data_IF_548393102829
#
_entry.id   IF_548393102829
#
_cell.length_a   1.000
_cell.length_b   1.000
_cell.length_c   1.000
_cell.angle_alpha   90.00
_cell.angle_beta   90.00
_cell.angle_gamma   90.00
#
_symmetry.space_group_name_H-M   'P 1'
#
loop_
_entity.id
_entity.type
_entity.pdbx_description
1 polymer ?
#
# COMPACT_ATOMS: atom_id res chain seq x y z
N UNK A 1 13.08 14.07 -9.17
CA UNK A 1 12.04 13.14 -10.53
C UNK A 1 13.11 12.18 -11.17
N UNK A 2 13.10 10.95 -10.92
CA UNK A 2 13.71 9.66 -11.09
C UNK A 2 13.45 9.39 -13.20
N UNK A 3 12.16 9.50 -13.37
CA UNK A 3 11.43 9.40 -14.71
C UNK A 3 12.43 9.48 -15.78
N UNK A 4 13.55 10.50 -15.39
CA UNK A 4 14.40 10.28 -16.92
C UNK A 4 15.58 9.65 -17.00
N UNK A 5 16.35 8.70 -15.30
CA UNK A 5 17.32 7.78 -15.43
C UNK A 5 17.08 6.88 -16.68
N UNK A 6 18.21 6.58 -17.09
CA UNK A 6 18.17 5.34 -18.00
C UNK A 6 18.97 4.47 -16.76
N UNK A 7 19.28 4.51 -16.11
CA UNK A 7 20.42 3.64 -15.21
C UNK A 7 19.81 3.78 -13.71
N UNK A 8 20.44 2.67 -12.46
CA UNK A 8 19.97 2.96 -11.30
C UNK A 8 21.09 3.84 -10.59
N UNK A 9 20.42 5.07 -9.99
CA UNK A 9 21.18 6.00 -9.30
C UNK A 9 22.23 5.24 -8.18
N UNK A 10 21.73 4.09 -7.83
CA UNK A 10 22.20 3.69 -6.79
C UNK A 10 23.68 2.91 -6.78
N UNK A 11 23.18 1.39 -8.07
CA UNK A 11 24.09 0.59 -8.61
C UNK A 11 24.45 0.55 -9.85
N UNK A 12 23.89 1.96 -10.80
CA UNK A 12 24.51 2.12 -12.01
C UNK A 12 24.19 0.74 -13.20
N UNK A 13 22.98 -0.20 -12.75
CA UNK A 13 22.58 -1.00 -13.80
C UNK A 13 21.56 -0.52 -14.80
N UNK A 14 21.67 -0.81 -15.89
CA UNK A 14 20.56 -0.36 -16.67
C UNK A 14 18.68 -0.48 -16.13
N UNK A 15 18.00 0.59 -16.58
CA UNK A 15 16.64 0.45 -16.08
C UNK A 15 15.81 -0.23 -17.09
N UNK A 16 16.65 -0.50 -18.56
CA UNK A 16 15.96 -1.70 -19.52
C UNK A 16 16.89 -2.75 -19.79
N UNK A 17 15.92 -3.94 -20.05
CA UNK A 17 16.84 -4.92 -21.15
C UNK A 17 16.22 -4.77 -22.45
N UNK A 18 17.38 -4.98 -22.85
CA UNK A 18 17.32 -5.43 -24.32
C UNK A 18 16.61 -6.28 -24.71
N UNK A 19 15.79 -6.51 -25.57
CA UNK A 19 15.24 -7.78 -26.42
C UNK A 19 16.23 -8.30 -27.50
N UNK A 20 16.54 -9.55 -27.33
CA UNK A 20 17.52 -10.28 -28.39
C UNK A 20 17.10 -9.38 -29.68
N UNK A 21 18.52 -9.15 -30.13
CA UNK A 21 18.74 -8.72 -31.92
C UNK A 21 17.94 -9.65 -32.82
N UNK A 22 17.11 -9.45 -33.87
CA UNK A 22 16.76 -10.16 -34.89
C UNK A 22 15.33 -10.57 -35.37
N UNK A 23 14.50 -9.97 -34.10
CA UNK A 23 13.23 -9.84 -34.30
C UNK A 23 12.69 -8.28 -34.60
N UNK A 24 12.60 -7.53 -35.16
CA UNK A 24 11.80 -6.20 -35.60
C UNK A 24 12.30 -5.23 -34.84
N UNK A 25 11.76 -4.60 -34.77
CA UNK A 25 11.56 -3.48 -33.94
C UNK A 25 11.01 -3.16 -32.50
N UNK A 26 11.45 -4.17 -32.03
CA UNK A 26 11.12 -4.15 -30.35
C UNK A 26 11.48 -3.27 -29.31
N UNK A 27 10.55 -2.52 -28.50
CA UNK A 27 10.65 -1.72 -27.54
C UNK A 27 11.74 -2.16 -26.31
N UNK A 28 12.43 -1.92 -25.31
CA UNK A 28 13.26 -1.95 -24.41
C UNK A 28 11.70 -2.42 -22.96
N UNK A 29 12.21 -3.78 -22.22
CA UNK A 29 11.37 -3.79 -21.50
C UNK A 29 11.83 -3.16 -19.97
N UNK A 30 11.57 -2.61 -19.05
CA UNK A 30 11.68 -2.37 -17.84
C UNK A 30 12.97 -3.83 -16.94
N UNK A 31 13.58 -3.54 -16.72
CA UNK A 31 14.05 -4.30 -15.41
C UNK A 31 13.51 -5.14 -14.47
N UNK A 32 13.10 -3.93 -13.96
CA UNK A 32 11.89 -4.17 -12.63
C UNK A 32 10.70 -3.06 -12.89
N UNK A 33 9.39 -3.03 -12.37
CA UNK A 33 8.42 -2.22 -12.41
C UNK A 33 7.07 -2.93 -11.68
N UNK A 34 6.59 -1.57 -11.01
CA UNK A 34 5.55 -1.50 -10.21
C UNK A 34 4.25 -0.79 -10.74
N UNK A 35 2.99 -0.73 -10.42
CA UNK A 35 1.77 0.05 -10.60
C UNK A 35 1.56 0.79 -9.24
N UNK A 36 1.95 1.64 -9.65
CA UNK A 36 1.65 2.79 -8.04
C UNK A 36 0.53 3.78 -8.19
N UNK A 37 -0.62 3.48 -7.75
CA UNK A 37 -2.17 4.02 -7.19
C UNK A 37 -1.75 5.14 -6.20
N UNK A 38 -1.90 6.59 -6.58
CA UNK A 38 -1.69 7.49 -5.61
C UNK A 38 -2.80 7.72 -4.41
N UNK A 39 -2.10 7.55 -3.12
CA UNK A 39 -3.34 7.36 -1.60
C UNK A 39 -3.91 8.51 -1.39
N UNK A 40 -3.45 10.00 -1.40
CA UNK A 40 -4.00 10.65 -0.98
C UNK A 40 -5.16 11.43 -1.51
N UNK A 41 -5.52 11.07 -3.21
CA UNK A 41 -6.90 11.51 -3.65
C UNK A 41 -8.09 10.46 -3.30
N UNK A 42 -7.52 9.30 -2.74
CA UNK A 42 -9.00 8.65 -2.26
C UNK A 42 -8.73 8.89 -0.74
N UNK A 43 -7.78 9.05 -0.11
CA UNK A 43 -7.74 9.60 1.43
C UNK A 43 -9.06 11.09 2.05
N UNK A 44 -8.65 11.79 0.55
CA UNK A 44 -9.41 13.09 0.65
C UNK A 44 -11.16 12.78 0.46
N UNK A 45 -10.86 11.92 -0.57
CA UNK A 45 -12.84 11.08 -1.15
C UNK A 45 -13.08 10.55 0.07
N UNK A 46 -12.36 9.81 1.05
CA UNK A 46 -13.57 9.60 2.49
C UNK A 46 -13.77 10.95 3.17
N UNK A 47 -13.42 11.65 3.06
CA UNK A 47 -13.89 12.87 4.01
C UNK A 47 -14.57 13.68 2.93
N UNK A 48 -15.11 13.43 2.11
CA UNK A 48 -15.55 14.42 0.81
C UNK A 48 -17.25 14.23 1.16
N UNK A 49 -17.99 13.35 1.65
CA UNK A 49 -19.19 13.19 2.39
C UNK A 49 -19.05 13.17 4.14
N UNK A 50 -20.58 13.66 4.20
CA UNK A 50 -20.85 13.72 5.48
C UNK A 50 -20.74 12.28 6.01
N UNK A 51 -21.35 11.43 5.71
CA UNK A 51 -21.52 10.52 6.23
C UNK A 51 -20.01 9.80 6.23
N UNK A 52 -19.43 9.37 5.04
CA UNK A 52 -18.07 8.75 5.01
C UNK A 52 -17.32 9.46 6.17
N UNK A 53 -16.59 10.99 6.18
CA UNK A 53 -16.72 11.91 7.35
C UNK A 53 -17.00 11.21 8.43
N UNK A 54 -17.95 11.14 9.11
CA UNK A 54 -18.26 10.82 9.87
C UNK A 54 -17.47 9.40 10.86
N UNK A 55 -17.94 8.09 10.03
CA UNK A 55 -17.04 7.15 10.10
C UNK A 55 -16.00 7.01 10.61
N UNK A 56 -15.16 8.58 9.43
CA UNK A 56 -13.45 8.20 9.42
C UNK A 56 -13.27 9.08 10.94
N UNK A 57 -14.23 8.89 11.81
CA UNK A 57 -13.51 9.13 13.29
C UNK A 57 -14.25 8.67 14.33
N UNK A 58 -14.79 7.29 14.10
CA UNK A 58 -15.54 6.28 14.37
C UNK A 58 -14.79 5.83 15.38
N UNK A 59 -13.12 5.40 15.34
CA UNK A 59 -12.62 4.84 16.34
C UNK A 59 -11.97 6.05 17.57
N UNK A 60 -12.42 7.23 17.26
CA UNK A 60 -12.15 8.25 18.51
C UNK A 60 -13.78 8.38 19.09
N UNK A 61 -14.74 7.97 18.93
CA UNK A 61 -16.00 8.09 19.53
C UNK A 61 -16.43 6.67 19.84
N UNK A 62 -16.06 5.82 19.74
CA UNK A 62 -16.64 4.39 20.48
C UNK A 62 -14.49 3.93 21.09
N UNK A 63 -14.52 4.94 22.17
CA UNK A 63 -13.53 3.96 22.91
C UNK A 63 -14.09 3.21 23.76
N UNK A 64 -12.98 2.22 23.71
CA UNK A 64 -13.61 0.54 24.39
C UNK A 64 -13.07 0.95 25.89
N UNK A 65 -14.24 0.65 26.92
CA UNK A 65 -13.44 0.19 28.12
C UNK A 65 -13.53 -1.08 28.42
N UNK A 66 -13.51 -1.86 27.65
CA UNK A 66 -13.80 -3.40 27.85
C UNK A 66 -12.23 -4.09 27.75
N UNK A 67 -12.13 -5.37 28.10
CA UNK A 67 -11.03 -5.43 28.46
C UNK A 67 -11.15 -6.85 27.06
N UNK A 68 -11.77 -6.30 25.66
CA UNK A 68 -12.14 -7.38 24.89
C UNK A 68 -12.04 -6.45 23.78
N UNK A 69 -10.56 -7.06 22.60
CA UNK A 69 -10.50 -6.70 21.44
C UNK A 69 -11.27 -6.63 20.35
N UNK A 70 -11.69 -5.63 20.21
CA UNK A 70 -13.12 -5.90 18.75
C UNK A 70 -12.41 -4.76 17.64
N UNK A 71 -11.45 -3.92 17.85
CA UNK A 71 -10.90 -2.93 16.82
C UNK A 71 -9.44 -2.68 16.96
N UNK A 72 -8.44 -2.95 15.69
CA UNK A 72 -6.94 -2.37 15.93
C UNK A 72 -6.63 -1.32 16.99
N UNK A 73 -8.05 0.11 16.87
CA UNK A 73 -7.85 1.20 18.28
C UNK A 73 -7.67 0.29 19.85
N UNK A 74 -7.94 -0.70 19.71
CA UNK A 74 -8.10 -1.32 21.16
C UNK A 74 -6.85 -2.37 21.40
N UNK A 75 -6.11 -2.13 20.70
CA UNK A 75 -4.72 -2.55 20.46
C UNK A 75 -3.32 -2.12 21.01
N UNK A 76 -2.57 -2.63 21.73
CA UNK A 76 -1.38 -2.00 22.32
C UNK A 76 -0.67 -1.28 21.40
N UNK A 77 -0.31 -1.81 20.37
CA UNK A 77 0.45 -0.92 19.65
C UNK A 77 -0.18 0.72 19.23
N UNK A 78 -1.32 0.64 18.92
CA UNK A 78 -2.25 1.74 18.57
C UNK A 78 -2.19 2.63 19.80
N UNK A 79 -2.33 1.97 21.31
CA UNK A 79 -2.15 3.18 22.30
C UNK A 79 -0.65 3.24 22.77
N UNK A 80 0.05 2.86 22.05
CA UNK A 80 1.47 3.26 22.75
C UNK A 80 1.99 4.44 20.83
N UNK A 81 1.46 4.22 20.09
CA UNK A 81 1.58 5.21 19.12
C UNK A 81 0.70 6.72 19.37
N UNK A 82 -0.81 6.51 19.75
CA UNK A 82 -0.88 7.60 20.76
C UNK A 82 -0.50 8.38 21.70
N UNK A 83 -0.04 7.17 22.47
CA UNK A 83 1.29 7.87 23.48
C UNK A 83 2.70 8.52 23.11
N UNK A 84 2.85 8.16 22.27
CA UNK A 84 4.04 8.54 21.37
C UNK A 84 4.03 10.33 20.19
N UNK A 85 2.95 9.76 20.14
CA UNK A 85 2.22 11.04 19.27
C UNK A 85 1.38 11.68 19.76
N UNK A 86 0.80 12.88 20.89
CA UNK A 86 -0.43 13.10 21.33
C UNK A 86 -0.98 13.62 20.77
N UNK A 87 -0.12 14.81 20.27
CA UNK A 87 -1.09 15.62 18.79
C UNK A 87 -1.39 15.28 17.80
N UNK A 88 -1.07 14.35 17.05
CA UNK A 88 -1.36 13.37 15.80
C UNK A 88 -3.01 12.43 16.79
N UNK A 89 -2.62 11.76 17.80
CA UNK A 89 -3.98 11.26 18.42
C UNK A 89 -4.86 12.14 18.77
N UNK A 90 -4.59 13.08 19.28
CA UNK A 90 -5.57 14.38 19.36
C UNK A 90 -6.73 14.86 18.06
N UNK A 91 -6.22 14.59 17.10
CA UNK A 91 -7.21 15.43 16.06
C UNK A 91 -7.73 13.97 15.32
N UNK A 92 -9.14 14.00 15.90
CA UNK A 92 -9.67 12.38 15.27
C UNK A 92 -9.95 12.60 14.08
N UNK A 93 -9.82 13.17 13.22
CA UNK A 93 -9.65 13.13 11.52
C UNK A 93 -8.15 12.88 11.53
N UNK A 94 -6.91 12.64 11.72
CA UNK A 94 -5.60 12.29 11.14
C UNK A 94 -5.80 10.57 11.16
N UNK A 95 -5.34 9.96 9.80
CA UNK A 95 -6.08 8.56 9.18
C UNK A 95 -4.74 7.99 9.82
N UNK A 96 -5.21 6.58 10.09
CA UNK A 96 -4.65 5.48 10.38
C UNK A 96 -4.76 4.34 9.67
N UNK A 97 -3.49 3.55 9.43
CA UNK A 97 -3.62 2.62 8.24
C UNK A 97 -3.30 1.74 8.75
N UNK A 98 -3.68 0.41 8.18
CA UNK A 98 -3.40 -0.75 8.35
C UNK A 98 -2.84 -1.01 6.91
N UNK A 99 -1.84 -2.12 6.72
CA UNK A 99 -1.07 -2.22 5.28
C UNK A 99 -1.11 -3.70 5.66
N UNK A 100 -1.18 -4.31 4.17
CA UNK A 100 -1.00 -5.73 4.19
C UNK A 100 -0.54 -5.98 2.60
N UNK A 101 0.67 -7.08 2.52
CA UNK A 101 1.26 -7.45 1.25
C UNK A 101 1.54 -8.95 1.40
N UNK A 102 0.97 -9.84 0.31
CA UNK A 102 1.45 -10.68 0.64
C UNK A 102 1.26 -11.13 -1.48
N UNK A 103 1.90 -12.09 -1.59
CA UNK A 103 2.21 -12.68 -2.79
C UNK A 103 1.24 -14.06 -3.17
N UNK A 104 0.74 -13.96 -4.65
CA UNK A 104 -0.41 -14.93 -5.73
C UNK A 104 0.80 -15.10 -6.85
N UNK A 105 0.36 -16.61 -7.21
CA UNK A 105 0.37 -16.95 -8.51
C UNK A 105 -0.59 -16.83 -9.32
N UNK A 106 -1.15 -15.70 -10.04
CA UNK A 106 -2.51 -15.29 -10.82
C UNK A 106 -2.47 -16.61 -11.99
N UNK A 107 -1.62 -17.12 -12.51
CA UNK A 107 -1.69 -18.71 -13.17
C UNK A 107 -0.76 -19.45 -13.30
N UNK A 108 -1.61 -20.90 -12.48
CA UNK A 108 -1.02 -22.03 -12.21
C UNK A 108 -0.75 -22.80 -13.65
N UNK A 109 0.09 -22.55 -14.49
CA UNK A 109 0.21 -23.68 -15.84
C UNK A 109 1.36 -24.20 -15.40
N UNK A 110 1.14 -25.72 -15.55
CA UNK A 110 2.08 -26.70 -15.24
C UNK A 110 3.47 -26.37 -16.20
N UNK A 111 3.23 -26.09 -17.38
CA UNK A 111 4.05 -25.50 -18.25
C UNK A 111 4.37 -24.60 -18.20
N UNK A 112 3.91 -23.17 -17.66
CA UNK A 112 4.31 -21.51 -17.04
C UNK A 112 5.37 -21.56 -16.47
N UNK A 113 6.72 -20.30 -16.75
CA UNK A 113 7.40 -20.18 -15.79
C UNK A 113 6.71 -19.33 -14.29
N UNK A 114 7.40 -19.76 -13.25
CA UNK A 114 6.87 -19.50 -12.19
C UNK A 114 7.02 -17.77 -12.12
N UNK A 115 5.68 -17.15 -11.95
CA UNK A 115 5.10 -15.53 -11.84
C UNK A 115 4.06 -15.57 -10.71
N UNK A 116 4.86 -14.61 -9.38
CA UNK A 116 4.76 -14.03 -8.54
C UNK A 116 4.18 -12.65 -9.06
N UNK A 117 2.66 -11.97 -8.15
CA UNK A 117 1.94 -10.88 -8.31
C UNK A 117 2.11 -10.57 -6.72
N UNK A 118 2.71 -9.36 -6.36
CA UNK A 118 2.57 -9.17 -4.76
C UNK A 118 1.34 -7.69 -4.80
N UNK A 119 0.10 -7.79 -4.09
CA UNK A 119 -0.81 -6.70 -4.22
C UNK A 119 -0.18 -5.99 -2.62
N UNK A 120 0.07 -4.78 -2.76
CA UNK A 120 -0.11 -4.12 -1.30
C UNK A 120 -1.39 -3.80 -1.05
N UNK A 121 -2.24 -3.41 -0.46
CA UNK A 121 -3.33 -3.02 0.11
C UNK A 121 -3.44 -2.40 1.41
N UNK A 122 -3.80 -1.32 1.35
CA UNK A 122 -4.36 -0.48 2.62
C UNK A 122 -5.17 -0.05 3.02
N UNK A 123 -6.01 -0.10 4.47
CA UNK A 123 -6.98 -0.05 5.16
C UNK A 123 -7.08 1.24 5.55
N UNK A 124 -8.19 2.22 5.88
CA UNK A 124 -8.48 3.21 6.72
C UNK A 124 -8.70 1.98 8.30
N UNK A 125 -8.21 1.99 8.90
CA UNK A 125 -8.47 1.59 10.50
C UNK A 125 -9.29 2.76 11.27
N UNK A 126 -9.80 4.00 10.42
CA UNK A 126 -10.26 5.04 11.45
C UNK A 126 -11.95 4.09 11.30
N UNK A 127 -12.18 3.48 10.54
CA UNK A 127 -13.34 3.37 9.84
C UNK A 127 -14.36 1.81 11.07
N UNK A 128 -15.35 1.74 11.24
CA UNK A 128 -16.05 0.69 12.29
C UNK A 128 -15.77 -0.74 11.52
N UNK A 129 -15.18 -1.72 12.62
CA UNK A 129 -15.37 -3.05 12.40
C UNK A 129 -16.23 -3.67 11.40
N UNK A 130 -17.24 -3.32 10.54
CA UNK A 130 -18.08 -3.37 9.67
C UNK A 130 -17.56 -3.03 8.39
N UNK A 131 -17.04 -2.08 8.34
CA UNK A 131 -16.28 -1.13 7.07
C UNK A 131 -14.81 -1.35 6.92
N UNK A 132 -14.26 -1.10 7.77
CA UNK A 132 -12.79 -1.19 7.62
C UNK A 132 -12.33 -2.72 6.66
N UNK A 133 -12.76 -3.45 6.97
CA UNK A 133 -12.49 -4.81 5.60
C UNK A 133 -12.88 -5.11 4.77
N UNK A 134 -14.15 -4.06 4.49
CA UNK A 134 -15.32 -4.30 2.91
C UNK A 134 -14.34 -3.80 1.67
N UNK A 135 -15.24 -4.39 0.90
CA UNK A 135 -14.29 -3.86 -0.82
C UNK A 135 -14.11 -2.22 -0.71
N UNK A 136 -14.57 -1.70 -0.85
CA UNK A 136 -14.60 -0.15 -1.04
C UNK A 136 -13.29 0.98 -0.06
N UNK A 137 -12.69 0.20 0.87
CA UNK A 137 -12.08 0.51 2.27
C UNK A 137 -10.82 -0.51 1.48
N UNK A 138 -10.50 -1.63 1.17
CA UNK A 138 -9.40 -2.30 0.77
C UNK A 138 -8.53 -1.36 -0.43
N UNK A 139 -8.31 -0.86 -0.67
CA UNK A 139 -7.22 -0.14 -0.92
C UNK A 139 -5.94 -0.68 -2.09
N UNK A 140 -6.09 -1.30 -3.21
CA UNK A 140 -4.68 -1.46 -3.92
C UNK A 140 -3.99 -0.18 -4.06
N UNK A 141 -2.20 -0.17 -3.20
CA UNK A 141 -1.77 1.03 -3.95
C UNK A 141 -0.55 0.57 -4.15
N UNK A 142 -0.34 -0.59 -4.37
CA UNK A 142 1.05 -1.08 -5.09
C UNK A 142 0.78 -2.66 -5.82
N UNK A 143 1.10 -2.64 -7.07
CA UNK A 143 1.01 -3.98 -7.80
C UNK A 143 2.56 -4.26 -8.22
N UNK A 144 3.18 -5.20 -7.76
CA UNK A 144 4.02 -5.48 -8.05
C UNK A 144 4.39 -7.24 -8.43
N UNK A 145 4.45 -6.88 -10.37
CA UNK A 145 4.66 -8.51 -10.82
C UNK A 145 5.82 -8.77 -10.43
N UNK A 146 6.21 -9.73 -10.73
CA UNK A 146 7.11 -10.90 -10.93
C UNK A 146 8.12 -11.06 -12.22
N UNK A 147 9.17 -11.77 -11.92
CA UNK A 147 8.92 -13.22 -11.70
C UNK A 147 9.25 -13.57 -10.11
N UNK A 148 10.10 -12.85 -10.07
CA UNK A 148 11.02 -13.08 -8.76
C UNK A 148 9.70 -12.26 -7.28
N UNK A 149 9.55 -13.34 -6.42
CA UNK A 149 9.05 -12.20 -5.24
C UNK A 149 10.10 -11.22 -4.70
N UNK A 150 9.22 -9.85 -4.10
CA UNK A 150 9.88 -9.02 -3.52
C UNK A 150 10.35 -8.94 -2.21
N UNK A 151 9.76 -9.74 -1.35
CA UNK A 151 9.98 -9.61 0.25
C UNK A 151 11.40 -9.20 0.03
N UNK A 152 12.59 -9.60 -0.08
CA UNK A 152 13.56 -8.89 0.93
C UNK A 152 13.95 -7.33 0.37
N UNK A 153 13.16 -6.89 -0.37
CA UNK A 153 13.16 -5.49 -1.19
C UNK A 153 11.44 -4.79 -1.01
N UNK A 154 10.99 -5.02 -0.47
CA UNK A 154 9.31 -4.67 -0.31
C UNK A 154 9.35 -2.97 -0.23
N UNK A 155 10.70 -3.12 0.94
CA UNK A 155 10.51 -1.59 1.25
C UNK A 155 10.79 -0.73 -0.11
N UNK A 156 11.71 -0.73 -0.79
CA UNK A 156 11.89 -0.03 -2.14
C UNK A 156 10.65 0.17 -3.29
N UNK A 157 9.76 -0.54 -3.07
CA UNK A 157 8.43 -0.60 -4.05
C UNK A 157 7.48 -0.08 -3.63
N UNK A 158 7.39 0.40 -1.64
CA UNK A 158 6.65 0.73 -0.33
C UNK A 158 6.96 2.54 -0.95
N UNK A 159 8.20 3.52 -1.14
CA UNK A 159 8.58 4.91 -1.10
C UNK A 159 7.67 5.48 -1.27
N UNK A 160 7.17 5.18 -2.74
CA UNK A 160 5.89 6.28 -3.52
C UNK A 160 4.79 6.38 -2.34
N UNK A 161 4.91 5.39 -1.70
CA UNK A 161 3.52 5.55 -0.65
C UNK A 161 3.97 6.16 0.83
N UNK A 162 4.81 5.98 1.11
CA UNK A 162 5.85 6.62 2.56
C UNK A 162 5.60 7.78 1.89
N UNK A 163 6.20 8.02 0.79
CA UNK A 163 6.34 9.86 0.12
C UNK A 163 5.41 10.49 -0.17
N UNK A 164 4.32 9.83 -0.27
CA UNK A 164 2.61 10.29 -0.40
C UNK A 164 1.95 10.66 1.16
N UNK A 165 2.17 9.92 2.19
CA UNK A 165 1.78 9.94 3.65
C UNK A 165 3.14 10.52 4.52
N UNK A 166 4.16 11.51 4.28
CA UNK A 166 4.84 11.95 4.94
C UNK A 166 4.29 13.96 4.43
#
# INVERSE_FOLDING_TARGET
DDSKLSECKFCYAPRFIPRRTGMGKYKDVPAKRMFYFPIVPRLQRLYASTESAAEMTWHHKNKNNSNILRHPSDGKAWKHFDDVYPDFAREPRNVRLGLCADGFTPYIQASASPYSCWPIIVTPYNLPPEMCMTKPYLLLRCLIPGPKNPKEKIGVYMQPLIDDLQ
#
